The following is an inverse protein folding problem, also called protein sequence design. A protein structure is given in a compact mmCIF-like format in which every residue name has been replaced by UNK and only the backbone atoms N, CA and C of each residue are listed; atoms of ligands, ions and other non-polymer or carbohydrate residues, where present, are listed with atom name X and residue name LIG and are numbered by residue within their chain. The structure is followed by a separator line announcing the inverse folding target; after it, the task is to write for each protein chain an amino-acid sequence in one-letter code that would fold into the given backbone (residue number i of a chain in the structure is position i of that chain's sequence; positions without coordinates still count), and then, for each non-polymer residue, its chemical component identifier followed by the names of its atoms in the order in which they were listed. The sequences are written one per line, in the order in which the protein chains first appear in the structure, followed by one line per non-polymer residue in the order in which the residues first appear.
data_IF_392580808466
#
_entry.id   IF_392580808466
#
_cell.length_a   1.000
_cell.length_b   1.000
_cell.length_c   1.000
_cell.angle_alpha   90.00
_cell.angle_beta   90.00
_cell.angle_gamma   90.00
#
_symmetry.space_group_name_H-M   'P 1'
#
loop_
_entity.id
_entity.type
_entity.pdbx_description
1 polymer ?
#
# COMPACT_ATOMS: atom_id res chain seq x y z
N UNK A 1 -1.10 87.20 2.77
CA UNK A 1 -0.37 86.03 2.37
C UNK A 1 -0.54 84.96 3.66
N UNK A 2 -1.20 84.98 4.92
CA UNK A 2 -1.78 84.73 6.29
C UNK A 2 -2.64 83.35 6.03
N UNK A 3 -3.81 83.61 5.12
CA UNK A 3 -4.86 82.56 5.43
C UNK A 3 -5.00 81.39 4.07
N UNK A 4 -3.74 81.56 3.23
CA UNK A 4 -4.09 80.30 1.97
C UNK A 4 -2.48 79.58 2.68
N UNK A 5 -1.77 79.85 3.72
CA UNK A 5 -0.72 78.92 4.00
C UNK A 5 -1.49 77.96 4.76
N UNK A 6 -2.06 78.23 5.89
CA UNK A 6 -3.63 77.61 6.77
C UNK A 6 -4.00 76.61 5.88
N UNK A 7 -4.56 77.27 4.93
CA UNK A 7 -5.52 75.89 3.71
C UNK A 7 -4.41 75.11 3.15
N UNK A 8 -3.71 75.26 2.78
CA UNK A 8 -2.57 74.08 2.45
C UNK A 8 -2.17 73.02 3.77
N UNK A 9 -1.97 74.08 5.01
CA UNK A 9 -1.45 72.98 5.93
C UNK A 9 -2.19 72.28 6.50
N UNK A 10 -3.84 72.10 6.47
CA UNK A 10 -5.07 71.62 7.06
C UNK A 10 -5.23 70.51 5.37
N UNK A 11 -5.16 70.55 4.57
CA UNK A 11 -5.43 70.07 3.69
C UNK A 11 -4.00 68.89 3.64
N UNK A 12 -3.08 69.03 3.89
CA UNK A 12 -1.82 68.30 3.47
C UNK A 12 -1.95 67.05 5.09
N UNK A 13 -2.48 67.71 6.21
CA UNK A 13 -2.86 66.49 7.54
C UNK A 13 -3.87 65.89 6.83
N UNK A 14 -5.05 66.48 6.73
CA UNK A 14 -5.81 65.42 6.31
C UNK A 14 -5.84 64.23 5.12
N UNK A 15 -4.96 64.66 4.74
CA UNK A 15 -4.01 63.30 3.20
C UNK A 15 -3.29 62.38 4.07
N UNK A 16 -2.64 63.06 4.98
CA UNK A 16 -1.46 61.72 5.14
C UNK A 16 -1.99 61.04 6.80
N UNK A 17 -3.30 61.15 7.27
CA UNK A 17 -4.24 60.63 8.34
C UNK A 17 -5.11 59.56 7.37
N UNK A 18 -5.34 60.07 6.34
CA UNK A 18 -6.20 59.06 5.39
C UNK A 18 -5.61 58.05 5.13
N UNK A 19 -4.08 57.74 4.72
CA UNK A 19 -3.41 56.82 3.97
C UNK A 19 -3.02 55.59 4.89
N UNK A 20 -3.27 55.92 6.41
CA UNK A 20 -2.47 55.17 7.61
C UNK A 20 -3.80 54.14 8.20
N UNK A 21 -5.35 54.59 7.45
CA UNK A 21 -5.66 53.06 7.43
C UNK A 21 -6.14 51.80 7.15
N UNK A 22 -5.32 51.83 5.93
CA UNK A 22 -5.51 50.84 4.97
C UNK A 22 -4.41 49.65 4.88
N UNK A 23 -4.73 48.98 5.90
CA UNK A 23 -3.13 47.52 5.99
C UNK A 23 -3.03 47.46 7.55
N UNK A 24 -4.36 46.96 8.01
CA UNK A 24 -4.70 45.93 8.75
C UNK A 24 -5.42 44.77 9.13
N UNK A 25 -5.23 44.48 7.30
CA UNK A 25 -5.72 42.37 7.30
C UNK A 25 -4.27 41.99 7.67
N UNK A 26 -4.46 41.81 9.24
CA UNK A 26 -3.45 40.75 9.04
C UNK A 26 -4.46 39.43 8.90
N UNK A 27 -4.34 38.99 7.79
CA UNK A 27 -4.51 37.63 7.52
C UNK A 27 -4.52 36.83 8.41
N UNK A 28 -4.92 36.82 9.19
CA UNK A 28 -4.63 35.45 10.77
C UNK A 28 -5.08 34.22 9.32
N UNK A 29 -3.68 33.41 8.97
CA UNK A 29 -3.58 32.65 8.50
C UNK A 29 -4.25 31.54 9.41
N UNK A 30 -5.55 30.95 9.13
CA UNK A 30 -6.13 29.95 10.16
C UNK A 30 -5.02 29.18 10.50
N UNK A 31 -4.85 28.70 11.73
CA UNK A 31 -3.65 27.66 11.47
C UNK A 31 -4.60 26.00 10.77
N UNK A 32 -3.07 26.06 10.01
CA UNK A 32 -3.69 24.88 8.65
C UNK A 32 -4.17 23.69 9.32
N UNK A 33 -5.07 22.68 9.37
CA UNK A 33 -5.17 21.69 9.88
C UNK A 33 -4.60 20.79 9.59
N UNK A 34 -3.86 20.40 10.22
CA UNK A 34 -3.10 19.25 10.46
C UNK A 34 -3.61 17.88 9.30
N UNK A 35 -3.04 17.52 8.12
CA UNK A 35 -3.26 16.84 7.12
C UNK A 35 -3.15 15.81 7.53
N UNK A 36 -4.36 14.73 6.99
CA UNK A 36 -4.30 13.12 7.33
C UNK A 36 -3.58 12.52 7.09
N UNK A 37 -3.20 11.48 7.13
CA UNK A 37 -1.99 10.51 7.21
C UNK A 37 -2.60 9.32 6.45
N UNK A 38 -1.37 8.93 6.30
CA UNK A 38 -1.60 7.43 5.60
C UNK A 38 -0.05 7.20 5.99
N UNK A 39 -0.07 5.74 6.77
CA UNK A 39 0.98 4.98 6.88
C UNK A 39 0.75 3.55 6.04
N UNK A 40 2.24 3.58 5.20
CA UNK A 40 2.03 2.00 4.43
C UNK A 40 3.36 1.34 5.05
N UNK A 41 2.88 0.21 5.00
CA UNK A 41 3.84 -0.68 5.46
C UNK A 41 3.78 -1.89 4.06
N UNK A 42 5.19 -1.76 4.03
CA UNK A 42 5.16 -2.52 2.50
C UNK A 42 5.96 -4.11 3.21
N UNK A 43 5.38 -5.35 2.28
CA UNK A 43 5.99 -6.35 2.47
C UNK A 43 7.66 -6.64 3.29
N UNK A 44 8.06 -7.68 3.61
CA UNK A 44 9.36 -7.60 3.83
C UNK A 44 10.34 -7.91 2.73
N UNK A 45 9.37 -8.73 1.67
CA UNK A 45 10.44 -8.78 0.58
C UNK A 45 10.45 -7.35 -0.18
N UNK A 46 10.55 -6.22 0.36
CA UNK A 46 10.68 -4.57 0.16
C UNK A 46 10.72 -4.11 -0.69
N UNK A 47 11.27 -3.01 -1.22
CA UNK A 47 10.95 -2.34 -2.54
C UNK A 47 12.28 -2.43 -3.58
N UNK A 48 12.13 -2.58 -4.90
CA UNK A 48 13.15 -2.79 -5.63
C UNK A 48 12.98 -4.51 -6.68
N UNK A 49 11.68 -4.59 -6.09
CA UNK A 49 11.28 -6.61 -6.25
C UNK A 49 10.72 -6.44 -8.15
N UNK A 50 10.68 -4.87 -8.55
CA UNK A 50 10.23 -4.79 -10.19
C UNK A 50 8.66 -5.12 -10.26
N UNK A 51 8.31 -5.63 -9.09
CA UNK A 51 7.06 -6.60 -8.91
C UNK A 51 5.44 -5.98 -8.21
N UNK A 52 5.40 -6.89 -7.00
CA UNK A 52 3.97 -6.49 -6.31
C UNK A 52 4.18 -4.87 -5.58
N UNK A 53 5.42 -4.91 -4.75
CA UNK A 53 5.82 -3.60 -4.00
C UNK A 53 6.19 -2.31 -4.72
N UNK A 54 7.08 -2.55 -5.98
CA UNK A 54 7.23 -1.47 -7.13
C UNK A 54 6.11 -0.83 -7.53
N UNK A 55 4.93 -1.76 -7.75
CA UNK A 55 3.80 -1.38 -8.24
C UNK A 55 2.85 -0.85 -7.47
N UNK A 56 2.56 -1.10 -6.13
CA UNK A 56 2.16 -0.69 -4.99
C UNK A 56 2.52 1.02 -4.73
N UNK A 57 3.94 1.24 -4.68
CA UNK A 57 4.79 2.14 -4.56
C UNK A 57 4.00 3.43 -5.93
N UNK A 58 4.22 3.12 -6.57
CA UNK A 58 3.66 3.52 -7.99
C UNK A 58 2.47 4.33 -8.17
N UNK A 59 1.25 3.19 -7.46
CA UNK A 59 0.06 4.02 -7.11
C UNK A 59 0.08 4.61 -5.88
N UNK A 60 0.62 4.51 -4.67
CA UNK A 60 1.10 5.40 -3.55
C UNK A 60 1.40 6.92 -4.20
N UNK A 61 2.61 6.78 -4.91
CA UNK A 61 3.07 8.28 -5.15
C UNK A 61 1.82 8.93 -6.40
N UNK A 62 1.16 8.21 -6.68
CA UNK A 62 -0.11 8.75 -7.81
C UNK A 62 -0.88 9.41 -7.18
N UNK A 63 -1.25 8.76 -6.20
CA UNK A 63 -2.42 8.99 -4.93
C UNK A 63 -1.59 10.18 -4.32
N UNK A 64 -0.84 10.20 -3.85
CA UNK A 64 0.25 11.73 -3.34
C UNK A 64 -0.27 12.57 -4.55
N UNK A 65 0.36 12.05 -5.40
CA UNK A 65 -0.07 13.86 -6.88
C UNK A 65 -0.95 13.87 -6.99
N UNK A 66 -1.96 13.15 -6.88
CA UNK A 66 -3.60 13.86 -6.96
C UNK A 66 -3.89 14.10 -6.01
N UNK A 67 -3.83 13.73 -4.31
CA UNK A 67 -4.44 14.26 -2.91
C UNK A 67 -3.08 15.13 -2.43
N UNK A 68 -2.99 15.93 -2.98
CA UNK A 68 -1.77 17.20 -2.22
C UNK A 68 -1.45 17.37 -0.37
N UNK A 69 -2.76 17.33 -0.02
CA UNK A 69 -3.33 17.70 1.30
C UNK A 69 -2.90 16.45 2.23
N UNK A 70 -2.27 15.52 1.53
CA UNK A 70 -2.34 13.92 2.91
C UNK A 70 -0.85 13.85 2.82
N UNK A 71 -0.59 13.53 3.95
CA UNK A 71 1.21 13.16 4.79
C UNK A 71 0.92 11.87 4.03
N UNK A 72 1.85 10.90 3.80
CA UNK A 72 2.27 9.59 3.15
C UNK A 72 3.39 9.57 3.63
N UNK A 73 3.44 8.20 4.78
CA UNK A 73 4.95 7.66 5.58
C UNK A 73 4.97 6.60 4.86
N UNK A 74 6.09 5.44 4.68
CA UNK A 74 6.20 4.31 3.98
C UNK A 74 7.11 3.71 4.98
N UNK A 75 7.38 2.71 5.28
CA UNK A 75 7.81 1.52 5.90
C UNK A 75 7.99 0.66 5.03
N UNK A 76 9.41 0.06 5.37
CA UNK A 76 9.70 -1.27 4.46
C UNK A 76 10.68 -1.83 5.15
N UNK A 77 10.05 -2.64 5.92
CA UNK A 77 10.71 -3.32 7.09
C UNK A 77 11.59 -4.59 6.48
N UNK A 78 12.59 -5.19 7.25
CA UNK A 78 13.65 -6.24 6.71
C UNK A 78 12.94 -7.52 7.20
N UNK A 79 11.79 -7.63 8.33
CA UNK A 79 11.39 -8.92 8.56
C UNK A 79 9.99 -8.37 9.07
N UNK A 80 9.03 -9.55 9.32
CA UNK A 80 7.78 -9.61 9.96
C UNK A 80 8.19 -8.95 11.52
N UNK A 81 9.13 -9.41 11.85
CA UNK A 81 9.42 -8.81 13.76
C UNK A 81 9.17 -7.32 13.51
N UNK A 82 9.89 -7.04 12.72
CA UNK A 82 10.12 -5.46 12.49
C UNK A 82 8.86 -4.81 12.06
N UNK A 83 7.95 -5.30 11.33
CA UNK A 83 6.23 -5.13 10.68
C UNK A 83 5.83 -5.10 11.79
N UNK A 84 5.84 -5.88 12.85
CA UNK A 84 4.83 -5.93 13.84
C UNK A 84 5.60 -5.08 14.89
N UNK A 85 6.48 -4.33 15.03
CA UNK A 85 6.61 -3.26 15.92
C UNK A 85 6.36 -1.85 15.42
N UNK A 86 6.40 -2.20 14.43
CA UNK A 86 5.49 -0.85 13.95
C UNK A 86 4.41 -0.47 13.90
N UNK A 87 4.08 -1.78 13.22
CA UNK A 87 1.92 -1.88 13.41
C UNK A 87 1.77 -1.81 15.56
N UNK A 88 2.39 -2.63 15.98
CA UNK A 88 2.14 -2.71 17.78
C UNK A 88 2.31 -1.41 18.30
N UNK A 89 3.28 -0.30 17.92
CA UNK A 89 3.58 0.93 18.38
C UNK A 89 2.55 1.96 17.58
N UNK A 90 1.98 1.57 16.44
CA UNK A 90 0.48 2.83 15.83
C UNK A 90 -0.66 2.47 16.69
N UNK A 91 -0.67 0.96 16.94
CA UNK A 91 -1.75 0.74 17.77
C UNK A 91 -1.71 1.47 18.83
N UNK A 92 -0.73 1.31 19.78
CA UNK A 92 -0.54 1.76 21.24
C UNK A 92 -0.75 3.24 20.91
N UNK A 93 -0.14 4.39 20.01
CA UNK A 93 -0.62 5.36 20.40
C UNK A 93 -1.61 6.45 20.29
N UNK A 94 -1.45 7.19 21.69
CA UNK A 94 -3.12 7.82 21.97
C UNK A 94 -3.70 8.21 21.00
N UNK A 95 -5.03 8.44 21.32
CA UNK A 95 -5.59 9.27 20.21
C UNK A 95 -5.18 10.01 19.91
N UNK A 96 -5.12 10.56 18.16
CA UNK A 96 -5.17 11.94 17.89
C UNK A 96 -6.51 12.66 17.28
N UNK A 97 -6.19 13.76 16.93
CA UNK A 97 -7.34 14.61 16.14
C UNK A 97 -6.94 14.55 14.80
N UNK A 98 -5.77 13.93 14.33
CA UNK A 98 -6.00 13.77 13.02
C UNK A 98 -5.80 12.13 12.44
N UNK A 99 -6.61 11.96 11.60
CA UNK A 99 -7.21 11.23 11.03
C UNK A 99 -5.88 10.06 10.60
N UNK A 100 -5.53 8.86 11.12
CA UNK A 100 -4.92 7.93 10.67
C UNK A 100 -5.43 6.93 9.45
N UNK A 101 -5.03 6.47 8.43
CA UNK A 101 -5.02 5.50 7.64
C UNK A 101 -3.57 4.63 7.46
N UNK A 102 -3.64 3.46 8.19
CA UNK A 102 -2.84 2.45 8.42
C UNK A 102 -3.09 1.19 7.24
N UNK A 103 -2.13 0.96 6.33
CA UNK A 103 -2.35 0.04 5.33
C UNK A 103 -0.91 -0.80 5.34
N UNK A 104 -1.44 -2.30 5.65
CA UNK A 104 -0.85 -3.07 5.58
C UNK A 104 -0.95 -4.16 4.20
N UNK A 105 0.09 -3.94 3.41
CA UNK A 105 0.46 -3.95 2.35
C UNK A 105 0.77 -5.46 1.84
N UNK A 106 0.32 -6.65 2.46
CA UNK A 106 0.85 -7.68 2.21
C UNK A 106 0.02 -8.82 2.90
N UNK A 107 -0.18 -9.66 2.45
CA UNK A 107 -0.96 -11.04 3.01
C UNK A 107 -0.87 -11.79 4.20
N UNK A 108 1.03 -11.69 4.36
CA UNK A 108 1.94 -11.60 5.50
C UNK A 108 1.12 -11.41 6.81
N UNK A 109 0.73 -9.83 6.79
CA UNK A 109 0.49 -9.23 7.94
C UNK A 109 -0.84 -9.74 8.36
N UNK A 110 -2.02 -10.26 7.60
CA UNK A 110 -3.32 -10.90 8.33
C UNK A 110 -3.37 -11.89 9.52
N UNK A 111 -2.50 -12.83 9.28
CA UNK A 111 -2.15 -13.46 11.00
C UNK A 111 -1.52 -12.22 12.47
N UNK A 112 -0.88 -11.68 12.23
CA UNK A 112 -0.33 -10.48 12.88
C UNK A 112 -1.32 -9.52 13.42
N UNK A 113 -2.21 -8.80 12.53
CA UNK A 113 -3.50 -7.61 12.21
C UNK A 113 -4.38 -8.75 12.93
N UNK A 114 -4.73 -10.05 12.97
CA UNK A 114 -5.57 -10.89 13.92
C UNK A 114 -5.26 -10.81 15.38
N UNK A 115 -4.54 -10.99 15.63
CA UNK A 115 -3.61 -11.64 17.17
C UNK A 115 -3.78 -9.66 17.88
N UNK A 116 -3.25 -8.81 17.11
CA UNK A 116 -3.52 -7.77 18.13
C UNK A 116 -5.17 -6.72 18.15
N UNK A 117 -5.61 -7.36 16.66
CA UNK A 117 -7.36 -6.57 16.97
C UNK A 117 -7.92 -7.38 17.91
N UNK A 118 -7.72 -8.71 17.96
CA UNK A 118 -8.29 -9.11 19.06
C UNK A 118 -8.04 -8.51 20.45
N UNK A 119 -6.62 -8.03 20.99
CA UNK A 119 -6.94 -7.11 22.40
C UNK A 119 -6.95 -5.65 22.53
N UNK A 120 -7.33 -5.52 20.65
CA UNK A 120 -7.03 -3.43 21.15
C UNK A 120 -8.16 -3.38 20.18
N UNK A 121 -9.35 -2.37 20.33
CA UNK A 121 -9.70 -1.44 19.48
C UNK A 121 -9.30 -0.50 18.52
N UNK A 122 -9.64 -0.28 17.44
CA UNK A 122 -9.62 1.09 17.09
C UNK A 122 -9.77 2.18 17.61
N UNK A 123 -9.24 3.27 17.73
CA UNK A 123 -9.81 4.56 18.32
C UNK A 123 -10.40 5.26 16.77
N UNK A 124 -10.90 6.29 17.43
CA UNK A 124 -12.43 6.80 15.93
C UNK A 124 -11.25 7.79 14.97
N UNK A 125 -10.45 8.01 15.30
CA UNK A 125 -9.55 8.77 14.10
C UNK A 125 -8.41 7.58 13.32
N UNK A 126 -8.67 6.44 13.81
CA UNK A 126 -7.62 5.39 13.09
C UNK A 126 -8.43 4.57 12.40
N UNK A 127 -7.71 4.00 11.16
CA UNK A 127 -8.61 3.11 10.19
C UNK A 127 -7.10 2.62 9.53
N UNK A 128 -8.08 0.70 9.56
CA UNK A 128 -6.82 -0.11 9.23
C UNK A 128 -6.93 -1.17 7.15
N UNK A 129 -6.32 -0.64 6.46
CA UNK A 129 -6.63 -1.39 5.41
C UNK A 129 -5.93 -2.90 5.59
N UNK A 130 -6.44 -3.83 5.27
CA UNK A 130 -5.19 -4.92 4.84
C UNK A 130 -5.53 -5.51 3.51
N UNK A 131 -4.15 -5.48 2.89
CA UNK A 131 -4.53 -6.01 1.47
C UNK A 131 -4.28 -7.48 1.13
N UNK A 132 -4.51 -8.03 0.10
CA UNK A 132 -4.84 -9.20 -0.15
C UNK A 132 -5.10 -9.91 0.84
N UNK A 133 -6.40 -9.51 1.76
CA UNK A 133 -6.87 -9.80 3.03
C UNK A 133 -9.04 -10.58 1.99
N UNK A 134 -9.40 -11.39 2.86
CA UNK A 134 -10.72 -11.27 2.38
C UNK A 134 -11.64 -11.42 3.56
N UNK A 135 -10.92 -11.02 4.70
CA UNK A 135 -11.67 -11.20 6.00
C UNK A 135 -12.47 -10.30 6.34
N UNK A 136 -13.44 -10.71 6.89
CA UNK A 136 -14.65 -9.49 7.04
C UNK A 136 -14.47 -9.10 8.93
N UNK A 137 -13.91 -8.00 9.07
CA UNK A 137 -14.19 -7.56 10.17
C UNK A 137 -15.48 -6.79 11.22
N UNK A 138 -15.78 -7.07 12.32
CA UNK A 138 -17.18 -5.90 12.91
C UNK A 138 -16.51 -4.72 13.00
N UNK A 139 -15.45 -3.85 13.04
CA UNK A 139 -15.03 -2.71 13.26
C UNK A 139 -15.22 -1.77 11.61
N UNK A 140 -16.34 -1.43 11.85
CA UNK A 140 -16.38 -0.20 10.60
C UNK A 140 -14.71 0.41 9.79
N UNK A 141 -14.16 0.64 10.78
CA UNK A 141 -13.08 1.41 10.44
C UNK A 141 -11.72 0.21 9.93
N UNK A 142 -11.81 -0.63 9.88
CA UNK A 142 -11.02 -1.92 9.20
C UNK A 142 -11.61 -2.86 7.68
N UNK A 143 -10.81 -2.31 7.14
CA UNK A 143 -10.91 -2.72 5.62
C UNK A 143 -10.37 -3.73 5.18
N UNK A 144 -10.47 -4.26 4.53
CA UNK A 144 -10.15 -5.49 3.54
C UNK A 144 -10.49 -5.71 2.34
N UNK A 145 -9.43 -6.03 0.96
CA UNK A 145 -9.27 -6.06 -0.13
C UNK A 145 -8.74 -7.35 -0.83
N UNK A 146 -9.05 -7.83 -1.80
CA UNK A 146 -8.23 -9.03 -2.89
C UNK A 146 -8.18 -9.10 -4.08
N UNK A 147 -6.93 -9.19 -4.75
CA UNK A 147 -7.50 -8.75 -6.35
C UNK A 147 -6.57 -10.70 -6.33
N UNK A 148 -8.07 -10.80 -7.04
CA UNK A 148 -8.43 -12.74 -7.45
C UNK A 148 -7.90 -12.60 -8.42
N UNK A 149 -6.57 -13.59 -8.51
CA UNK A 149 -5.58 -13.93 -9.66
C UNK A 149 -6.25 -15.07 -10.33
N UNK A 150 -7.56 -16.07 -9.64
CA UNK A 150 -8.13 -16.99 -10.33
C UNK A 150 -8.09 -16.90 -11.99
N UNK A 151 -8.75 -15.73 -12.24
CA UNK A 151 -9.69 -15.09 -13.92
C UNK A 151 -8.04 -15.35 -14.72
N UNK A 152 -7.28 -14.89 -14.74
CA UNK A 152 -6.62 -14.69 -15.58
C UNK A 152 -5.39 -15.66 -14.93
N UNK A 153 -5.02 -16.55 -13.88
CA UNK A 153 -4.89 -17.83 -13.98
C UNK A 153 -5.14 -19.38 -14.71
N UNK A 154 -6.64 -19.00 -14.89
CA UNK A 154 -7.49 -20.08 -15.46
C UNK A 154 -7.35 -19.75 -17.00
N UNK A 155 -7.14 -18.60 -17.76
CA UNK A 155 -7.21 -18.60 -18.78
C UNK A 155 -5.53 -19.09 -19.84
N UNK A 156 -4.62 -18.59 -18.26
CA UNK A 156 -3.18 -19.14 -18.86
C UNK A 156 -3.12 -20.60 -18.94
N UNK A 157 -4.06 -21.28 -17.44
CA UNK A 157 -3.90 -22.52 -17.88
C UNK A 157 -4.68 -23.03 -19.19
N UNK A 158 -5.54 -22.68 -19.97
CA UNK A 158 -6.21 -22.50 -21.05
C UNK A 158 -5.21 -22.85 -22.40
N UNK A 159 -4.63 -21.47 -22.20
CA UNK A 159 -3.60 -21.41 -22.99
C UNK A 159 -2.08 -22.39 -22.90
N UNK A 160 -1.90 -23.14 -21.68
CA UNK A 160 -1.04 -24.19 -21.27
C UNK A 160 -1.36 -25.20 -22.13
N UNK A 161 -2.88 -25.93 -21.85
CA UNK A 161 -3.90 -26.53 -22.95
C UNK A 161 -3.63 -26.60 -23.81
N UNK A 162 -3.48 -25.86 -24.52
CA UNK A 162 -3.67 -25.45 -25.98
C UNK A 162 -2.34 -25.54 -26.89
N UNK A 163 -0.76 -25.12 -25.98
CA UNK A 163 0.07 -24.98 -26.61
C UNK A 163 1.37 -26.21 -25.71
N UNK A 164 0.89 -26.62 -24.84
CA UNK A 164 2.05 -27.48 -24.38
C UNK A 164 1.72 -29.13 -24.78
N UNK A 165 2.67 -29.55 -24.70
CA UNK A 165 2.70 -31.25 -25.27
C UNK A 165 2.70 -31.86 -24.02
N UNK A 166 3.40 -31.18 -23.06
CA UNK A 166 4.07 -32.55 -21.85
C UNK A 166 2.57 -31.58 -20.67
N UNK A 167 2.55 -32.06 -19.38
CA UNK A 167 2.20 -31.82 -18.04
C UNK A 167 2.81 -30.48 -17.93
N UNK A 168 2.18 -29.17 -17.44
CA UNK A 168 2.66 -28.25 -17.41
C UNK A 168 3.09 -28.02 -16.08
N UNK A 169 4.25 -27.21 -15.61
CA UNK A 169 4.68 -27.20 -14.10
C UNK A 169 3.80 -25.65 -13.49
N UNK A 170 3.41 -25.40 -12.37
CA UNK A 170 3.18 -24.55 -11.90
C UNK A 170 4.06 -23.87 -10.97
N UNK A 171 4.52 -23.60 -10.90
CA UNK A 171 5.54 -22.75 -9.97
C UNK A 171 5.80 -21.48 -8.93
N UNK A 172 5.29 -21.87 -7.53
CA UNK A 172 4.86 -20.89 -6.51
C UNK A 172 5.95 -20.48 -6.04
N UNK A 173 6.15 -19.07 -4.97
CA UNK A 173 6.30 -18.64 -4.37
C UNK A 173 6.71 -19.56 -2.93
N UNK A 174 5.32 -20.03 -2.10
CA UNK A 174 5.35 -20.78 -1.25
C UNK A 174 3.92 -21.38 -1.10
N UNK A 175 3.57 -22.29 0.08
CA UNK A 175 2.87 -22.78 0.17
C UNK A 175 1.65 -22.28 1.62
N UNK A 176 2.03 -21.62 1.48
CA UNK A 176 1.00 -20.81 2.98
C UNK A 176 0.16 -19.54 2.20
N UNK A 177 0.30 -19.02 1.06
CA UNK A 177 -0.15 -18.11 0.60
C UNK A 177 -1.12 -17.96 0.25
N UNK A 178 -2.61 -17.59 0.86
CA UNK A 178 -3.95 -17.82 0.18
C UNK A 178 -3.96 -17.29 -1.36
N UNK A 179 -3.29 -15.99 -1.91
CA UNK A 179 -3.29 -15.22 -3.07
C UNK A 179 -2.91 -16.21 -4.23
N UNK A 180 -2.17 -17.15 -3.76
CA UNK A 180 -0.73 -17.52 -4.54
C UNK A 180 -1.60 -19.08 -5.21
N UNK A 181 -1.73 -19.37 -3.97
CA UNK A 181 -2.80 -20.90 -3.90
C UNK A 181 -4.21 -20.86 -5.03
N UNK A 182 -5.17 -19.61 -4.58
CA UNK A 182 -5.83 -19.26 -5.51
C UNK A 182 -4.86 -19.00 -7.34
N UNK A 183 -3.59 -18.40 -7.32
CA UNK A 183 -3.67 -18.55 -8.58
C UNK A 183 -3.60 -20.26 -9.66
N UNK A 184 -2.89 -20.84 -8.03
CA UNK A 184 -2.62 -22.02 -8.61
C UNK A 184 -4.11 -22.85 -9.34
N UNK A 185 -4.97 -22.95 -8.50
CA UNK A 185 -6.22 -23.45 -8.78
C UNK A 185 -6.93 -23.02 -10.07
N UNK A 186 -6.64 -22.05 -10.26
CA UNK A 186 -7.20 -21.30 -11.52
C UNK A 186 -6.43 -21.88 -12.39
N UNK A 187 -5.15 -21.76 -12.38
CA UNK A 187 -4.34 -22.34 -13.49
C UNK A 187 -4.78 -24.16 -13.60
N UNK A 188 -4.99 -25.05 -12.67
CA UNK A 188 -5.27 -26.00 -12.63
C UNK A 188 -6.61 -26.35 -12.97
N UNK A 189 -7.63 -25.54 -12.87
CA UNK A 189 -8.89 -25.34 -13.20
C UNK A 189 -9.35 -25.04 -15.03
N UNK A 190 -8.51 -23.97 -15.54
CA UNK A 190 -7.80 -23.33 -16.91
C UNK A 190 -7.27 -24.62 -17.65
N UNK A 191 -6.19 -25.37 -16.98
CA UNK A 191 -5.32 -26.49 -18.22
C UNK A 191 -6.36 -27.70 -18.07
N UNK A 192 -7.48 -28.13 -16.89
CA UNK A 192 -8.38 -28.93 -16.69
C UNK A 192 -7.90 -30.55 -16.79
N UNK A 193 -6.64 -30.71 -16.34
CA UNK A 193 -6.47 -32.14 -15.68
C UNK A 193 -5.25 -31.62 -14.63
N UNK A 194 -5.17 -32.54 -13.66
CA UNK A 194 -3.78 -32.29 -12.95
C UNK A 194 -2.20 -31.51 -13.73
N UNK A 195 -1.57 -30.72 -13.04
CA UNK A 195 -0.51 -30.17 -13.11
C UNK A 195 0.81 -30.70 -12.17
N UNK A 196 1.88 -30.58 -12.20
CA UNK A 196 3.04 -30.58 -11.53
C UNK A 196 2.75 -29.19 -10.76
N UNK A 197 3.34 -28.97 -9.26
CA UNK A 197 3.37 -27.69 -8.61
C UNK A 197 4.51 -28.03 -7.88
N UNK A 198 5.26 -27.26 -7.65
CA UNK A 198 6.61 -26.83 -7.31
C UNK A 198 6.46 -25.43 -6.11
N UNK A 199 6.99 -25.50 -5.13
CA UNK A 199 7.40 -24.55 -4.18
C UNK A 199 8.59 -23.85 -3.97
N UNK A 200 8.86 -22.49 -4.34
CA UNK A 200 10.68 -22.30 -3.93
C UNK A 200 10.36 -22.33 -2.16
N UNK A 201 9.87 -22.11 -1.61
CA UNK A 201 9.88 -22.29 -0.24
C UNK A 201 8.39 -22.50 0.67
N UNK A 202 8.47 -22.37 1.91
CA UNK A 202 7.42 -22.76 2.64
C UNK A 202 6.84 -21.67 3.72
N UNK A 203 7.65 -20.44 3.50
CA UNK A 203 7.10 -19.01 3.63
C UNK A 203 7.74 -17.82 2.65
N UNK A 204 7.45 -16.78 3.31
CA UNK A 204 7.61 -15.64 2.53
C UNK A 204 8.93 -15.45 1.44
N UNK A 205 9.95 -15.92 2.46
CA UNK A 205 10.99 -16.43 2.02
C UNK A 205 11.41 -16.58 -0.25
N UNK A 206 10.23 -17.22 -0.52
CA UNK A 206 10.11 -17.73 -1.72
C UNK A 206 9.86 -16.28 -2.78
N UNK A 207 9.54 -15.62 -2.44
CA UNK A 207 9.33 -13.78 -2.81
C UNK A 207 11.12 -13.40 -3.32
N UNK A 208 11.81 -13.80 -2.25
CA UNK A 208 12.79 -12.71 -2.49
C UNK A 208 14.16 -13.58 -2.37
N UNK A 209 13.89 -15.03 -3.03
CA UNK A 209 14.94 -16.09 -3.66
C UNK A 209 15.40 -16.24 -5.05
N UNK A 210 15.44 -15.03 -5.47
CA UNK A 210 15.91 -14.90 -6.93
C UNK A 210 16.93 -15.79 -7.76
N UNK A 211 17.92 -16.02 -7.25
CA UNK A 211 18.77 -16.80 -6.83
C UNK A 211 18.62 -18.63 -7.01
N UNK A 212 17.21 -18.66 -6.31
CA UNK A 212 17.10 -20.29 -6.22
C UNK A 212 16.02 -20.37 -7.11
N UNK A 213 15.03 -19.63 -7.58
CA UNK A 213 14.12 -19.54 -8.30
C UNK A 213 14.49 -19.51 -9.80
N UNK A 214 16.06 -19.16 -10.03
CA UNK A 214 16.70 -18.86 -11.19
C UNK A 214 17.19 -20.49 -11.33
N UNK A 215 18.00 -20.73 -10.37
CA UNK A 215 18.94 -22.50 -10.42
C UNK A 215 17.41 -23.57 -10.82
N UNK A 216 15.85 -23.35 -9.98
CA UNK A 216 15.41 -24.43 -10.17
C UNK A 216 14.36 -24.10 -11.49
N UNK A 217 13.99 -23.36 -12.23
CA UNK A 217 14.00 -22.74 -13.53
C UNK A 217 14.72 -22.69 -14.97
N UNK A 218 16.16 -23.36 -14.48
CA UNK A 218 17.26 -23.67 -15.50
C UNK A 218 16.88 -25.26 -15.51
N UNK A 219 16.76 -26.25 -14.11
CA UNK A 219 16.58 -27.29 -13.68
C UNK A 219 15.47 -27.70 -14.47
N UNK A 220 14.46 -26.96 -14.53
CA UNK A 220 12.63 -27.66 -15.00
C UNK A 220 12.74 -27.27 -16.14
N UNK A 221 13.32 -26.28 -16.97
CA UNK A 221 13.07 -25.82 -18.47
C UNK A 221 13.66 -26.97 -19.34
N UNK A 222 14.29 -28.22 -19.08
CA UNK A 222 14.37 -29.34 -19.84
C UNK A 222 13.68 -30.10 -19.63
N UNK A 223 12.29 -30.29 -19.01
CA UNK A 223 12.30 -31.95 -18.32
C UNK A 223 9.84 -30.83 -18.51
N UNK A 224 10.17 -30.01 -19.22
CA UNK A 224 8.93 -29.02 -18.69
C UNK A 224 8.77 -27.88 -20.06
N UNK A 225 7.52 -28.05 -21.02
CA UNK A 225 7.48 -26.97 -22.03
C UNK A 225 6.88 -26.11 -22.04
N UNK A 226 5.69 -26.02 -20.57
CA UNK A 226 5.37 -24.90 -20.25
C UNK A 226 5.48 -24.84 -18.30
N UNK A 227 5.90 -23.57 -17.87
CA UNK A 227 6.15 -23.41 -16.53
C UNK A 227 5.18 -21.66 -16.67
N UNK A 228 4.20 -22.29 -15.54
CA UNK A 228 3.17 -21.39 -15.19
C UNK A 228 4.19 -20.64 -13.48
N UNK A 229 5.04 -19.56 -13.64
CA UNK A 229 5.53 -18.89 -12.11
C UNK A 229 4.32 -17.48 -11.65
N UNK A 230 4.48 -18.22 -10.89
CA UNK A 230 3.31 -17.15 -9.47
C UNK A 230 4.17 -16.64 -8.51
N UNK A 231 5.98 -16.32 -8.22
CA UNK A 231 6.77 -16.16 -7.47
C UNK A 231 7.44 -14.41 -7.56
N UNK A 232 7.01 -13.67 -7.36
CA UNK A 232 7.55 -12.31 -7.56
C UNK A 232 7.13 -11.06 -8.36
#
# INVERSE_FOLDING_TARGET
MHNTFRAILAMTTFLVTGALSSCNHTDELEPESPAPQIVFLFSPGGLGDMSYNDRILEGVQRFKMENGDIDIYIYSPESLQEAEKIFADWLERPQSSIPVLFVLGSSDYEPMAELYLAEHDLTPNKSLLLFESRKQYKDENIHTFQISMFGASYLAGVCARKCSEMTPLVLLANNTDSPINIAKDGFIAGYGSDCDVEYLADDWTGYVSASLAYRKMSDWAVDYDFIFPVAG
#
